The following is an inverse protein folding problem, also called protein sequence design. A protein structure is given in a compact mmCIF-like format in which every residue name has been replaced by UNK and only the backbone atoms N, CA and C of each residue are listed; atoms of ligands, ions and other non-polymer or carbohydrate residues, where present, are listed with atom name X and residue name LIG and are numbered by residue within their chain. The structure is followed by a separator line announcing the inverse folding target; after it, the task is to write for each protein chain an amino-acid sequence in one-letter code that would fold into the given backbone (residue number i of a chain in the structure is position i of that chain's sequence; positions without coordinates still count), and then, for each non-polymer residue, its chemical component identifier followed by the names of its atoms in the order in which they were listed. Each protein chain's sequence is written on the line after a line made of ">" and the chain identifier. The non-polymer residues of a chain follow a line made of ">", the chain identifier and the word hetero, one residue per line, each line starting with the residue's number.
data_IF_624170571622
#
_entry.id   IF_624170571622
#
_cell.length_a   1.000
_cell.length_b   1.000
_cell.length_c   1.000
_cell.angle_alpha   90.00
_cell.angle_beta   90.00
_cell.angle_gamma   90.00
#
_symmetry.space_group_name_H-M   'P 1'
#
loop_
_entity.id
_entity.type
_entity.pdbx_description
1 polymer ?
#
# COMPACT_ATOMS: atom_id res chain seq x y z
N UNK A 1 -4.43 1.11 -10.79
CA UNK A 1 -3.81 1.61 -9.48
C UNK A 1 -3.11 0.75 -8.77
N UNK A 2 -2.64 1.30 -7.92
CA UNK A 2 -1.58 0.13 -6.89
C UNK A 2 -1.67 1.32 -5.73
N UNK A 3 -2.13 0.37 -4.61
CA UNK A 3 -2.53 0.87 -3.23
C UNK A 3 -1.52 -0.38 -2.17
N UNK A 4 -0.86 0.70 -1.46
CA UNK A 4 -0.27 -0.05 -0.30
C UNK A 4 -1.18 0.05 0.83
N UNK A 5 -0.64 -0.95 1.96
CA UNK A 5 -1.76 -0.70 3.08
C UNK A 5 -3.21 -1.12 2.93
N UNK A 6 -3.35 -2.30 1.43
CA UNK A 6 -4.60 -2.70 0.98
C UNK A 6 -5.41 -3.68 1.90
N UNK A 7 -4.96 -3.84 3.17
CA UNK A 7 -5.39 -4.86 4.05
C UNK A 7 -5.71 -3.77 5.45
N UNK A 8 -5.57 -2.72 5.44
CA UNK A 8 -6.00 -1.88 6.21
C UNK A 8 -8.06 -1.60 5.83
N UNK A 9 -8.12 -0.59 6.69
CA UNK A 9 -9.89 -0.05 6.48
C UNK A 9 -10.20 0.78 5.43
N UNK A 10 -9.14 1.51 5.34
CA UNK A 10 -9.20 2.49 4.34
C UNK A 10 -8.91 1.77 3.01
N UNK A 11 -7.67 1.59 2.84
CA UNK A 11 -6.96 0.49 1.86
C UNK A 11 -8.24 -0.47 0.96
N UNK A 12 -9.04 -1.24 2.14
CA UNK A 12 -10.32 -2.08 1.96
C UNK A 12 -11.11 -1.44 1.50
N UNK A 13 -11.53 -0.57 1.46
CA UNK A 13 -12.98 0.48 1.06
C UNK A 13 -12.23 0.59 -0.43
N UNK A 14 -11.11 1.67 -0.38
CA UNK A 14 -10.64 2.47 -1.79
C UNK A 14 -10.65 1.11 -2.69
N UNK A 15 -9.79 -0.39 -2.33
CA UNK A 15 -10.23 -0.92 -3.22
C UNK A 15 -11.46 -1.34 -3.94
N UNK A 16 -12.75 -1.80 -3.43
CA UNK A 16 -13.82 -2.00 -3.36
C UNK A 16 -14.42 -0.86 -4.30
N UNK A 17 -14.26 0.31 -3.92
CA UNK A 17 -14.51 1.66 -4.53
C UNK A 17 -14.10 1.89 -5.76
N UNK A 18 -12.66 1.65 -6.07
CA UNK A 18 -12.00 1.34 -7.52
C UNK A 18 -12.55 0.22 -8.74
N UNK A 19 -12.34 -0.70 -7.92
CA UNK A 19 -13.02 -1.76 -8.67
C UNK A 19 -14.57 -1.89 -9.37
N UNK A 20 -15.21 -1.14 -8.56
CA UNK A 20 -16.86 -0.71 -8.86
C UNK A 20 -16.59 0.06 -10.13
N UNK A 21 -16.08 1.13 -9.99
CA UNK A 21 -15.35 1.99 -11.32
C UNK A 21 -14.57 1.17 -12.23
N UNK A 22 -14.11 0.07 -12.56
CA UNK A 22 -13.76 -0.62 -13.32
C UNK A 22 -12.62 -0.62 -13.44
N UNK A 23 -12.15 0.15 -12.39
CA UNK A 23 -9.95 -0.04 -12.39
C UNK A 23 -9.95 -1.84 -12.49
N UNK A 24 -8.43 -1.59 -12.61
CA UNK A 24 -7.80 -2.62 -12.09
C UNK A 24 -6.79 -2.66 -10.66
N UNK A 25 -6.43 -3.27 -9.67
CA UNK A 25 -5.89 -2.57 -8.30
C UNK A 25 -5.06 -3.83 -8.35
N UNK A 26 -4.19 -2.94 -8.23
CA UNK A 26 -2.99 -3.60 -7.52
C UNK A 26 -2.62 -3.13 -5.86
N UNK A 27 -2.78 -4.24 -5.29
CA UNK A 27 -2.22 -4.28 -3.82
C UNK A 27 -0.79 -4.97 -3.09
N UNK A 28 -0.29 -3.97 -2.31
CA UNK A 28 1.25 -4.50 -1.66
C UNK A 28 0.29 -5.13 -0.41
N UNK A 29 0.80 -6.17 -0.03
CA UNK A 29 0.76 -6.90 1.36
C UNK A 29 1.86 -6.89 1.81
N UNK A 30 2.34 -6.82 2.98
CA UNK A 30 3.70 -7.82 3.57
C UNK A 30 3.57 -9.10 4.30
N UNK A 31 4.50 -9.63 3.87
CA UNK A 31 5.16 -10.98 4.81
C UNK A 31 4.94 -11.09 5.76
N UNK A 32 3.51 -11.38 6.27
CA UNK A 32 3.39 -11.46 7.64
C UNK A 32 3.09 -13.11 8.09
N UNK A 33 3.61 -13.78 9.50
CA UNK A 33 3.06 -14.69 9.92
C UNK A 33 1.78 -15.32 10.41
N UNK A 34 1.36 -14.04 10.05
CA UNK A 34 -0.23 -14.03 10.22
C UNK A 34 -0.79 -12.87 9.47
N UNK A 35 -1.20 -13.77 7.99
CA UNK A 35 -2.19 -12.43 6.88
C UNK A 35 -3.30 -11.88 7.57
N UNK A 36 -3.81 -11.52 8.17
CA UNK A 36 -4.80 -10.51 8.55
C UNK A 36 -5.31 -10.10 6.84
N UNK A 37 -5.94 -10.42 6.34
CA UNK A 37 -7.04 -10.33 5.24
C UNK A 37 -8.52 -10.35 5.29
N UNK A 38 -9.09 -10.15 6.63
CA UNK A 38 -10.59 -10.50 6.42
C UNK A 38 -11.25 -9.28 5.64
N UNK A 39 -11.05 -8.17 5.85
CA UNK A 39 -11.32 -7.26 5.09
C UNK A 39 -11.18 -7.38 3.55
N UNK A 40 -10.68 -7.98 3.17
CA UNK A 40 -10.29 -8.28 1.57
C UNK A 40 -10.92 -9.59 1.09
N UNK A 41 -10.76 -10.97 2.05
CA UNK A 41 -11.02 -11.55 1.80
C UNK A 41 -12.55 -11.76 1.20
N UNK A 42 -13.43 -11.54 0.85
CA UNK A 42 -14.54 -11.59 -0.06
C UNK A 42 -14.00 -11.14 -1.60
N UNK A 43 -13.29 -10.18 -1.73
CA UNK A 43 -12.64 -10.42 -2.89
C UNK A 43 -11.74 -10.82 -3.30
N UNK A 44 -10.70 -11.68 -2.20
CA UNK A 44 -9.95 -12.44 -2.85
C UNK A 44 -10.42 -14.29 -3.31
N UNK A 45 -11.91 -14.08 -2.36
CA UNK A 45 -12.65 -15.17 -2.52
C UNK A 45 -13.68 -14.96 -4.46
N UNK A 46 -13.55 -13.92 -4.78
CA UNK A 46 -14.44 -13.85 -5.93
C UNK A 46 -13.55 -13.89 -6.91
N UNK A 47 -14.04 -14.95 -7.93
CA UNK A 47 -12.81 -15.73 -9.00
C UNK A 47 -13.17 -14.53 -10.61
N UNK A 48 -14.36 -13.63 -10.71
CA UNK A 48 -14.71 -12.75 -11.17
C UNK A 48 -13.66 -11.55 -10.69
N UNK A 49 -13.51 -11.48 -9.86
CA UNK A 49 -12.36 -9.93 -9.16
C UNK A 49 -10.73 -10.55 -9.24
N UNK A 50 -10.77 -11.89 -7.92
CA UNK A 50 -9.37 -11.88 -7.87
C UNK A 50 -8.40 -12.35 -9.34
N UNK A 51 -7.29 -11.85 -9.25
CA UNK A 51 -6.35 -12.56 -10.60
C UNK A 51 -7.15 -11.97 -11.88
N UNK A 52 -8.36 -11.46 -11.78
CA UNK A 52 -8.91 -10.44 -12.94
C UNK A 52 -8.37 -8.87 -12.94
N UNK A 53 -8.91 -8.53 -11.71
CA UNK A 53 -8.67 -6.99 -11.64
C UNK A 53 -8.23 -6.42 -10.51
N UNK A 54 -8.00 -7.61 -9.82
CA UNK A 54 -7.61 -7.60 -8.12
C UNK A 54 -6.13 -8.10 -8.13
N UNK A 55 -4.70 -8.21 -7.78
CA UNK A 55 -3.76 -8.66 -7.86
C UNK A 55 -3.37 -7.77 -6.43
N UNK A 56 -2.49 -9.39 -5.67
CA UNK A 56 -1.49 -8.47 -4.58
C UNK A 56 -0.72 -9.16 -4.74
N UNK A 57 0.12 -8.26 -4.52
CA UNK A 57 1.74 -8.86 -4.48
C UNK A 57 2.24 -8.47 -3.13
N UNK A 58 3.63 -9.54 -2.70
CA UNK A 58 4.11 -9.64 -1.57
C UNK A 58 5.52 -8.60 -1.91
N UNK A 59 5.12 -7.39 -1.41
CA UNK A 59 6.32 -6.68 -1.22
C UNK A 59 6.39 -6.15 0.62
N UNK A 60 7.30 -5.38 1.24
CA UNK A 60 7.52 -4.57 2.04
C UNK A 60 8.64 -2.94 2.06
N UNK A 61 7.92 -2.40 2.18
CA UNK A 61 8.59 -0.73 2.36
C UNK A 61 10.16 -0.67 2.08
N UNK A 62 10.84 -1.78 2.91
CA UNK A 62 12.18 -1.91 3.37
C UNK A 62 12.66 -2.45 2.15
N UNK A 63 12.16 -3.16 1.22
CA UNK A 63 12.51 -4.02 0.26
C UNK A 63 12.14 -2.69 -1.14
N UNK A 64 13.21 -2.19 -1.38
CA UNK A 64 13.43 -0.63 -2.34
C UNK A 64 13.78 -1.76 -3.74
N UNK A 65 14.21 -2.45 -4.05
CA UNK A 65 14.59 -3.66 -5.10
C UNK A 65 13.29 -4.23 -5.16
N UNK A 66 12.58 -5.10 -4.89
CA UNK A 66 11.47 -5.50 -4.91
C UNK A 66 10.02 -4.07 -5.20
N UNK A 67 10.25 -3.61 -4.69
CA UNK A 67 8.85 -2.03 -5.16
C UNK A 67 9.06 -1.50 -6.44
N UNK A 68 10.13 -1.30 -6.59
CA UNK A 68 11.03 -0.72 -7.69
C UNK A 68 10.67 -1.59 -9.14
N UNK A 69 10.99 -3.22 -8.98
CA UNK A 69 11.00 -4.01 -9.60
C UNK A 69 9.44 -4.08 -10.50
N UNK A 70 8.33 -3.99 -9.71
CA UNK A 70 6.96 -3.79 -9.58
C UNK A 70 6.82 -2.65 -10.26
N UNK A 71 7.11 -1.67 -9.64
CA UNK A 71 6.58 -0.11 -10.10
C UNK A 71 7.06 -0.24 -11.53
N UNK A 72 7.92 -0.30 -12.03
CA UNK A 72 8.26 -0.64 -13.38
C UNK A 72 7.75 -1.83 -14.02
N UNK A 73 7.50 -2.81 -13.55
CA UNK A 73 6.69 -3.71 -14.47
C UNK A 73 5.32 -3.07 -14.48
N UNK A 74 4.26 -2.98 -13.45
CA UNK A 74 3.25 -2.65 -13.61
C UNK A 74 2.62 -1.20 -14.23
N UNK A 75 3.77 -0.30 -14.21
CA UNK A 75 3.34 1.23 -15.05
C UNK A 75 1.98 1.99 -14.56
N UNK A 76 1.79 1.82 -12.87
CA UNK A 76 0.62 2.56 -12.61
C UNK A 76 0.41 3.51 -12.83
N UNK A 77 -0.81 4.07 -13.36
CA UNK A 77 -1.54 5.59 -13.48
C UNK A 77 -1.48 6.25 -12.31
N UNK A 78 -1.86 5.65 -10.86
CA UNK A 78 -2.13 5.97 -9.67
C UNK A 78 -1.39 4.92 -8.85
N UNK A 79 -0.90 5.72 -7.80
CA UNK A 79 -0.09 5.46 -6.42
C UNK A 79 -1.19 5.69 -4.83
N UNK A 80 -1.91 4.84 -4.32
CA UNK A 80 -2.72 5.32 -2.81
C UNK A 80 -1.76 4.85 -1.62
N UNK A 81 -1.04 5.54 -1.11
CA UNK A 81 0.09 5.08 -0.23
C UNK A 81 -0.84 5.13 1.20
N UNK A 82 -1.56 4.02 1.65
CA UNK A 82 -1.96 4.34 3.04
C UNK A 82 -1.33 3.43 4.10
N UNK A 83 -0.35 2.72 3.98
CA UNK A 83 1.04 2.20 4.67
C UNK A 83 1.72 3.05 5.85
N UNK A 84 1.14 2.68 7.09
CA UNK A 84 2.01 3.72 7.73
C UNK A 84 1.51 2.61 9.30
N UNK A 85 2.54 3.15 10.80
CA UNK A 85 1.98 2.43 12.08
C UNK A 85 0.71 3.52 12.11
N UNK A 86 -0.53 2.87 12.32
CA UNK A 86 -1.54 3.43 12.86
C UNK A 86 -2.13 3.24 14.01
N UNK A 87 -0.92 2.77 15.33
CA UNK A 87 -1.35 2.48 16.25
C UNK A 87 -0.06 3.61 17.26
N UNK A 88 -0.76 4.64 17.56
CA UNK A 88 -0.32 5.70 18.87
C UNK A 88 0.52 5.23 19.48
N UNK A 89 -0.23 4.19 20.27
CA UNK A 89 0.59 4.09 21.78
C UNK A 89 2.13 3.01 21.29
N UNK A 90 1.71 2.16 20.58
CA UNK A 90 3.00 1.29 19.88
C UNK A 90 4.05 2.07 19.36
N UNK A 91 3.37 3.46 18.63
CA UNK A 91 4.86 3.96 17.93
C UNK A 91 5.61 4.73 18.83
N UNK A 92 5.50 4.60 20.37
CA UNK A 92 5.98 4.71 21.57
C UNK A 92 7.29 3.83 21.96
N UNK A 93 6.07 2.98 21.75
CA UNK A 93 7.41 1.21 22.75
C UNK A 93 8.24 1.14 21.45
N UNK A 94 8.03 1.54 20.34
CA UNK A 94 8.82 1.05 19.02
C UNK A 94 9.14 1.62 18.27
N UNK A 95 10.05 2.77 18.80
CA UNK A 95 10.17 4.31 17.24
C UNK A 95 10.94 4.04 16.56
N UNK A 96 12.08 3.17 16.67
CA UNK A 96 12.72 3.24 15.18
C UNK A 96 12.19 2.45 14.11
N UNK A 97 11.46 0.92 14.89
CA UNK A 97 10.82 0.45 13.65
C UNK A 97 9.51 1.59 12.98
N UNK A 98 9.16 1.91 13.40
CA UNK A 98 7.47 3.26 13.03
C UNK A 98 8.42 4.26 12.17
N UNK A 99 9.54 4.73 12.70
CA UNK A 99 10.46 5.33 11.77
C UNK A 99 10.82 4.36 10.08
N UNK A 100 11.35 3.51 10.37
CA UNK A 100 11.96 2.73 9.47
C UNK A 100 10.56 2.43 8.57
N UNK A 101 9.67 2.37 8.80
CA UNK A 101 8.42 1.39 8.51
C UNK A 101 7.34 3.01 7.60
N UNK A 102 7.05 3.74 8.40
CA UNK A 102 6.36 4.91 7.92
C UNK A 102 7.34 6.19 7.37
N UNK A 103 8.15 6.48 7.69
CA UNK A 103 9.33 7.67 7.01
C UNK A 103 10.09 7.65 6.29
N UNK A 104 10.58 6.44 6.29
CA UNK A 104 12.04 5.39 5.55
C UNK A 104 11.25 5.03 4.37
N UNK A 105 9.51 4.03 4.80
CA UNK A 105 9.64 3.45 3.84
C UNK A 105 8.63 4.32 2.57
N UNK A 106 8.29 5.13 2.83
CA UNK A 106 7.41 6.78 2.32
C UNK A 106 8.63 7.50 1.41
N UNK A 107 10.01 7.72 2.06
CA UNK A 107 11.22 8.08 1.40
C UNK A 107 11.26 7.53 0.53
N UNK A 108 11.62 6.04 0.47
CA UNK A 108 11.89 4.93 -0.63
C UNK A 108 11.26 4.89 -1.93
N UNK A 109 9.96 4.75 -1.59
CA UNK A 109 8.67 4.61 -2.42
C UNK A 109 8.76 5.94 -3.28
N UNK A 110 8.80 7.38 -2.74
CA UNK A 110 8.53 8.40 -3.21
C UNK A 110 10.52 8.61 -4.10
N UNK A 111 11.41 8.37 -4.18
CA UNK A 111 12.81 7.93 -4.38
C UNK A 111 12.30 7.23 -5.72
N UNK A 112 11.80 5.76 -5.36
CA UNK A 112 11.70 5.36 -7.25
C UNK A 112 10.27 5.70 -7.85
N UNK A 113 9.18 6.47 -7.67
CA UNK A 113 8.39 7.11 -8.23
C UNK A 113 9.37 8.17 -8.75
N UNK A 114 10.31 9.00 -8.46
CA UNK A 114 10.90 10.58 -9.00
C UNK A 114 11.90 9.39 -9.91
N UNK A 115 12.39 8.50 -9.94
CA UNK A 115 12.97 7.74 -11.24
C UNK A 115 11.75 6.76 -12.24
N UNK A 116 10.67 7.49 -11.82
CA UNK A 116 10.10 6.12 -13.35
C UNK A 116 10.13 7.49 -14.37
N UNK A 117 9.93 6.78 -15.44
CA UNK A 117 10.01 7.88 -16.77
C UNK A 117 8.94 8.24 -17.06
N UNK A 118 7.70 7.80 -16.11
CA UNK A 118 6.11 8.20 -16.26
C UNK A 118 5.79 7.99 -14.93
N UNK A 119 6.21 9.01 -14.32
CA UNK A 119 5.76 9.08 -12.78
C UNK A 119 4.28 9.17 -12.75
N UNK A 120 3.38 8.44 -11.37
CA UNK A 120 1.99 8.46 -11.25
C UNK A 120 1.42 9.22 -10.49
N UNK A 121 0.42 9.58 -10.85
CA UNK A 121 0.07 10.41 -9.54
C UNK A 121 -0.73 9.77 -8.15
N UNK A 122 0.61 10.12 -7.10
CA UNK A 122 0.64 9.94 -6.17
C UNK A 122 -0.21 10.72 -4.71
N UNK A 123 -1.01 9.93 -4.03
CA UNK A 123 -1.31 10.19 -2.65
C UNK A 123 -0.72 9.38 -1.55
N UNK A 124 -0.08 10.75 -0.86
CA UNK A 124 -0.17 9.87 0.60
C UNK A 124 -1.44 10.38 1.44
N UNK A 125 -1.42 9.32 2.48
CA UNK A 125 -2.12 9.73 3.23
C UNK A 125 -1.49 9.87 4.80
N UNK A 126 -1.01 11.07 5.83
CA UNK A 126 -0.56 11.16 6.04
C UNK A 126 -1.18 10.72 7.22
N UNK A 127 -0.25 11.19 8.43
CA UNK A 127 -1.09 10.64 10.46
C UNK A 127 -2.03 12.10 10.57
N UNK A 128 -3.03 11.59 11.31
CA UNK A 128 -4.14 12.86 11.78
C UNK A 128 -3.34 13.60 12.82
N UNK A 129 -1.89 12.81 13.49
CA UNK A 129 -1.12 13.20 14.02
C UNK A 129 -0.23 14.07 13.80
N UNK A 130 0.05 14.83 12.83
CA UNK A 130 0.89 15.34 12.06
C UNK A 130 1.46 16.85 12.88
N UNK A 131 -0.19 17.50 12.97
CA UNK A 131 -0.11 18.47 13.41
C UNK A 131 -0.19 18.96 15.13
N UNK A 132 -0.34 17.75 15.68
CA UNK A 132 -0.47 17.31 17.00
C UNK A 132 -2.21 18.15 17.87
N UNK A 133 -1.80 17.94 19.03
CA UNK A 133 -3.34 18.70 19.34
C UNK A 133 -2.86 19.92 19.74
#
# INVERSE_FOLDING_TARGET
>A
SLITGITGQDGSYLTEWLLARGHVVHGLVRRSSQISRSRIDHLTRDDSIYNQRLFLHYADLDDVTTIRRLLVKLAPQEIYHLAGQSHVGLSFEIPESTCEFTAMGTLRLLEIVRDLDMPPKFLHVGSSELFGC
#
